data_IF_712062898843
#
_entry.id   IF_712062898843
#
_cell.length_a   1.000
_cell.length_b   1.000
_cell.length_c   1.000
_cell.angle_alpha   90.00
_cell.angle_beta   90.00
_cell.angle_gamma   90.00
#
_symmetry.space_group_name_H-M   'P 1'
#
loop_
_entity.id
_entity.type
_entity.pdbx_description
1 polymer ?
#
# COMPACT_ATOMS: atom_id res chain seq x y z
N UNK A 1 7.17 28.44 -9.30
CA UNK A 1 5.83 28.00 -9.33
C UNK A 1 5.50 28.28 -7.50
N UNK A 2 4.34 28.62 -7.44
CA UNK A 2 3.85 29.23 -5.69
C UNK A 2 2.80 28.42 -5.60
N UNK A 3 2.89 27.59 -4.11
CA UNK A 3 1.58 26.55 -4.10
C UNK A 3 1.73 27.15 -2.48
N UNK A 4 0.20 27.63 -1.88
CA UNK A 4 -0.23 28.27 -0.87
C UNK A 4 -1.65 27.43 -0.50
N UNK A 5 -1.08 27.58 1.05
CA UNK A 5 -2.77 27.01 1.80
C UNK A 5 -2.80 27.67 2.99
N UNK A 6 -3.95 27.70 3.51
CA UNK A 6 -4.52 28.41 4.19
C UNK A 6 -5.46 27.85 5.18
N UNK A 7 -5.03 27.54 6.89
CA UNK A 7 -6.09 26.78 7.71
C UNK A 7 -6.23 28.23 8.65
N UNK A 8 -7.03 27.27 9.32
CA UNK A 8 -7.65 28.27 10.33
C UNK A 8 -6.40 28.77 11.94
N UNK A 9 -5.33 28.00 11.22
CA UNK A 9 -4.57 28.11 12.66
C UNK A 9 -3.03 28.46 11.78
N UNK A 10 -2.74 28.14 10.56
CA UNK A 10 -1.24 28.49 9.62
C UNK A 10 -1.48 28.44 8.21
N UNK A 11 -0.85 29.64 7.84
CA UNK A 11 -0.25 29.30 6.47
C UNK A 11 0.94 28.61 5.92
N UNK A 12 0.85 28.30 4.97
CA UNK A 12 2.08 27.44 4.22
C UNK A 12 2.16 28.17 3.06
N UNK A 13 3.04 28.13 2.89
CA UNK A 13 3.56 28.79 0.92
C UNK A 13 4.51 28.30 1.10
N UNK A 14 4.52 27.70 -0.61
CA UNK A 14 6.14 27.01 -0.72
C UNK A 14 6.34 27.67 -2.37
N UNK A 15 7.71 27.74 -2.43
CA UNK A 15 7.72 28.88 -3.65
C UNK A 15 9.07 27.78 -4.28
N UNK A 16 8.86 27.34 -5.54
CA UNK A 16 9.57 26.79 -5.85
C UNK A 16 10.35 27.13 -7.22
N UNK A 17 11.53 28.00 -7.26
CA UNK A 17 12.17 28.61 -8.55
C UNK A 17 13.30 27.48 -9.27
N UNK A 18 13.20 26.50 -8.44
CA UNK A 18 13.91 25.08 -8.93
C UNK A 18 14.18 23.59 -8.03
N UNK A 19 14.39 22.50 -8.39
CA UNK A 19 14.47 21.40 -7.31
C UNK A 19 15.43 21.84 -6.52
N UNK A 20 16.53 22.91 -6.62
CA UNK A 20 17.95 23.05 -5.33
C UNK A 20 17.39 24.22 -5.48
N UNK A 21 16.30 25.22 -5.64
CA UNK A 21 16.20 26.47 -4.99
C UNK A 21 14.63 26.47 -4.76
N UNK A 22 14.31 25.73 -3.67
CA UNK A 22 12.87 26.09 -2.88
C UNK A 22 12.32 26.39 -2.13
N UNK A 23 11.79 27.32 -1.77
CA UNK A 23 11.75 28.44 -0.22
C UNK A 23 10.37 27.74 0.21
N UNK A 24 10.48 27.66 1.72
CA UNK A 24 9.06 27.19 2.20
C UNK A 24 9.11 28.09 3.67
N UNK A 25 8.01 29.12 3.47
CA UNK A 25 7.51 29.48 4.79
C UNK A 25 6.31 28.56 5.26
N UNK A 26 6.33 28.44 6.47
CA UNK A 26 5.11 28.01 7.39
C UNK A 26 5.30 28.50 8.64
N UNK A 27 4.05 29.21 9.22
CA UNK A 27 3.79 29.83 10.55
C UNK A 27 2.99 28.92 11.41
N UNK A 28 3.07 27.58 11.53
CA UNK A 28 2.86 26.73 12.28
C UNK A 28 2.86 26.77 13.49
N UNK A 29 2.02 27.01 14.44
CA UNK A 29 2.17 27.39 16.32
C UNK A 29 2.12 25.76 17.02
N UNK A 30 2.29 24.58 16.32
CA UNK A 30 2.54 23.24 16.69
C UNK A 30 3.80 22.32 15.87
N UNK A 31 4.93 23.65 15.17
CA UNK A 31 6.32 22.94 14.63
C UNK A 31 7.35 23.54 15.37
N UNK A 32 8.04 22.62 16.40
CA UNK A 32 9.19 22.96 16.79
C UNK A 32 10.54 22.65 16.16
N UNK A 33 10.17 22.03 15.37
CA UNK A 33 11.74 21.31 14.48
C UNK A 33 12.15 21.79 13.18
N UNK A 34 13.23 21.45 12.55
CA UNK A 34 13.92 21.92 11.60
C UNK A 34 13.44 21.68 10.36
N UNK A 35 11.78 21.10 9.84
CA UNK A 35 11.38 20.74 8.93
C UNK A 35 10.08 20.78 9.56
N UNK A 36 9.07 21.75 8.75
CA UNK A 36 7.61 21.61 8.81
C UNK A 36 7.39 20.78 8.60
N UNK A 37 6.33 19.56 9.26
CA UNK A 37 6.04 18.18 8.44
C UNK A 37 4.50 18.74 7.10
N UNK A 38 3.76 19.76 7.75
CA UNK A 38 3.04 20.13 6.46
C UNK A 38 3.84 20.58 5.28
N UNK A 39 5.23 21.09 5.36
CA UNK A 39 5.79 21.15 4.23
C UNK A 39 6.47 20.17 3.51
N UNK A 40 6.81 19.32 4.32
CA UNK A 40 7.05 17.73 3.93
C UNK A 40 5.54 17.08 3.12
N UNK A 41 4.33 16.95 3.51
CA UNK A 41 3.58 16.76 3.09
C UNK A 41 2.93 17.55 1.29
N UNK A 42 2.77 18.84 1.83
CA UNK A 42 2.81 19.60 0.37
C UNK A 42 3.71 18.86 -0.62
N UNK A 43 5.38 18.95 -0.39
CA UNK A 43 6.05 18.84 -1.61
C UNK A 43 6.00 17.27 -2.29
N UNK A 44 5.66 16.31 -1.00
CA UNK A 44 5.42 14.71 -1.36
C UNK A 44 4.10 14.92 -2.47
N UNK A 45 3.32 15.78 -2.16
CA UNK A 45 1.74 15.38 -3.11
C UNK A 45 2.55 16.05 -4.69
N UNK A 46 2.91 17.39 -4.66
CA UNK A 46 3.71 17.82 -5.61
C UNK A 46 4.21 17.22 -6.98
N UNK A 47 5.26 15.94 -6.05
CA UNK A 47 5.82 15.50 -6.34
C UNK A 47 5.32 13.79 -7.14
N UNK A 48 4.01 13.52 -5.85
CA UNK A 48 3.04 12.69 -6.55
C UNK A 48 2.36 13.11 -7.69
N UNK A 49 1.75 14.48 -7.61
CA UNK A 49 1.18 15.06 -8.72
C UNK A 49 1.80 15.23 -9.70
N UNK A 50 2.78 14.47 -10.06
CA UNK A 50 4.17 14.57 -11.28
C UNK A 50 4.20 16.49 -12.05
N UNK A 51 3.57 17.06 -11.48
CA UNK A 51 4.03 18.62 -11.81
C UNK A 51 5.22 18.55 -12.06
N UNK A 52 6.47 18.22 -11.24
CA UNK A 52 7.95 18.35 -11.65
C UNK A 52 7.85 17.27 -12.43
N UNK A 53 8.61 17.52 -13.43
CA UNK A 53 8.74 16.80 -14.93
C UNK A 53 9.36 15.47 -14.50
N UNK A 54 8.99 14.12 -14.22
CA UNK A 54 9.25 13.28 -15.03
C UNK A 54 9.78 13.51 -16.31
N UNK A 55 11.09 13.24 -16.82
CA UNK A 55 11.26 13.15 -17.81
C UNK A 55 10.52 12.37 -18.31
N UNK A 56 9.87 12.41 -19.70
CA UNK A 56 9.46 11.03 -20.33
C UNK A 56 10.12 9.76 -20.42
N UNK A 57 9.30 9.14 -19.82
CA UNK A 57 9.37 7.68 -19.85
C UNK A 57 8.97 7.04 -20.98
N UNK A 58 10.17 7.06 -21.80
CA UNK A 58 10.10 6.34 -22.91
C UNK A 58 9.36 4.69 -22.60
N UNK A 59 7.89 4.94 -23.28
CA UNK A 59 7.22 4.18 -23.17
C UNK A 59 7.79 2.26 -23.81
N UNK A 60 8.34 2.26 -23.08
CA UNK A 60 8.80 0.57 -22.61
C UNK A 60 7.13 -0.47 -23.09
N UNK A 61 7.11 -1.27 -24.27
CA UNK A 61 6.20 -1.79 -24.29
C UNK A 61 5.35 -2.12 -23.00
N UNK A 62 4.12 -2.00 -22.82
CA UNK A 62 3.62 -2.73 -21.47
C UNK A 62 3.53 -4.16 -22.07
N UNK A 63 3.85 -4.74 -20.94
CA UNK A 63 4.18 -6.12 -20.55
C UNK A 63 3.06 -6.75 -21.12
N UNK A 64 1.27 -6.27 -20.47
CA UNK A 64 -0.09 -6.77 -21.15
C UNK A 64 -0.49 -6.40 -22.26
N UNK A 65 0.67 -5.96 -23.35
CA UNK A 65 0.59 -6.19 -24.91
C UNK A 65 1.83 -7.38 -25.26
N UNK A 66 2.60 -7.48 -24.99
CA UNK A 66 3.71 -8.78 -25.32
C UNK A 66 3.16 -10.20 -24.91
N UNK A 67 3.30 -10.35 -23.35
CA UNK A 67 2.29 -11.60 -23.00
C UNK A 67 1.13 -12.09 -23.96
N UNK A 68 0.22 -11.56 -24.68
CA UNK A 68 -0.62 -12.42 -25.61
C UNK A 68 0.03 -13.20 -26.61
N UNK A 69 1.12 -12.73 -27.43
CA UNK A 69 1.87 -12.98 -28.25
C UNK A 69 2.71 -13.91 -27.55
N UNK A 70 2.93 -14.53 -26.53
CA UNK A 70 4.28 -15.67 -26.50
C UNK A 70 3.61 -16.52 -26.50
N UNK A 71 4.21 -17.61 -26.59
CA UNK A 71 3.90 -19.11 -26.54
C UNK A 71 3.97 -19.77 -24.99
N UNK A 72 3.00 -20.67 -25.11
CA UNK A 72 2.69 -21.06 -23.47
C UNK A 72 3.83 -21.79 -23.55
N UNK A 73 4.56 -22.48 -23.90
CA UNK A 73 5.92 -22.91 -23.93
C UNK A 73 7.02 -22.05 -23.78
N UNK A 74 7.21 -21.11 -24.43
CA UNK A 74 8.43 -19.69 -24.08
C UNK A 74 7.68 -19.34 -22.94
N UNK A 75 6.37 -19.41 -22.57
CA UNK A 75 6.14 -18.66 -20.96
C UNK A 75 6.86 -19.62 -20.12
N UNK A 76 6.55 -20.83 -19.95
CA UNK A 76 7.15 -21.97 -19.11
C UNK A 76 8.66 -21.88 -19.02
N UNK A 77 9.06 -21.77 -20.68
CA UNK A 77 10.41 -21.73 -20.11
C UNK A 77 11.22 -20.60 -19.63
N UNK A 78 10.80 -19.17 -19.82
CA UNK A 78 10.94 -18.36 -19.55
C UNK A 78 11.01 -18.16 -17.60
N UNK A 79 9.69 -18.71 -17.42
CA UNK A 79 9.35 -19.01 -15.91
C UNK A 79 10.60 -19.79 -15.14
N UNK A 80 10.47 -20.60 -15.76
CA UNK A 80 11.50 -21.76 -14.96
C UNK A 80 13.22 -21.34 -14.96
N UNK A 81 14.03 -20.61 -16.34
CA UNK A 81 14.70 -20.04 -16.00
C UNK A 81 14.95 -18.72 -15.22
N UNK A 82 14.07 -17.98 -15.38
CA UNK A 82 14.09 -16.97 -14.09
C UNK A 82 14.02 -17.64 -12.53
N UNK A 83 13.11 -18.90 -12.54
CA UNK A 83 13.31 -19.38 -10.84
C UNK A 83 14.66 -20.27 -10.55
N UNK A 84 15.07 -20.33 -11.64
CA UNK A 84 16.45 -20.89 -11.66
C UNK A 84 17.61 -20.10 -11.37
N UNK A 85 17.46 -18.68 -11.64
CA UNK A 85 18.46 -17.85 -11.28
C UNK A 85 18.40 -17.20 -10.07
N UNK A 86 16.68 -17.24 -9.32
CA UNK A 86 16.21 -16.08 -8.26
C UNK A 86 15.35 -17.36 -7.01
N UNK A 87 15.94 -17.27 -6.25
CA UNK A 87 15.19 -18.02 -5.14
C UNK A 87 14.26 -17.61 -4.66
N UNK A 88 14.15 -16.15 -4.24
CA UNK A 88 12.90 -15.37 -3.84
C UNK A 88 11.69 -15.63 -4.89
N UNK A 89 12.08 -15.62 -6.48
CA UNK A 89 11.37 -15.44 -7.24
C UNK A 89 10.96 -16.46 -7.31
N UNK A 90 11.43 -18.03 -7.23
CA UNK A 90 11.11 -19.82 -6.84
C UNK A 90 10.24 -19.61 -6.37
N UNK A 91 10.32 -19.32 -4.58
CA UNK A 91 9.05 -19.29 -3.52
C UNK A 91 8.02 -18.31 -3.94
N UNK A 92 7.86 -17.55 -4.30
CA UNK A 92 6.83 -16.96 -4.80
C UNK A 92 5.83 -17.37 -5.67
N UNK A 93 6.47 -18.20 -6.99
CA UNK A 93 5.87 -18.70 -8.17
C UNK A 93 5.14 -19.89 -7.65
N UNK A 94 6.02 -21.00 -6.39
CA UNK A 94 5.73 -21.98 -5.76
C UNK A 94 4.43 -21.34 -5.22
N UNK A 95 4.28 -20.59 -4.33
CA UNK A 95 3.43 -19.87 -3.29
C UNK A 95 2.00 -19.76 -4.14
N UNK A 96 2.16 -19.34 -5.59
CA UNK A 96 1.19 -18.13 -6.17
C UNK A 96 0.40 -19.58 -7.16
N UNK A 97 1.50 -20.65 -7.49
CA UNK A 97 0.56 -21.46 -8.27
C UNK A 97 0.12 -22.98 -7.46
N UNK A 98 0.79 -23.12 -5.83
CA UNK A 98 0.19 -23.96 -5.26
C UNK A 98 -0.96 -23.83 -4.89
N UNK A 99 -1.61 -22.86 -4.69
CA UNK A 99 -2.66 -22.30 -3.97
C UNK A 99 -3.89 -22.55 -4.52
N UNK A 100 -4.06 -23.04 -6.10
CA UNK A 100 -4.99 -23.78 -6.60
C UNK A 100 -5.01 -25.91 -6.25
N UNK A 101 -5.48 -25.77 -5.19
CA UNK A 101 -6.84 -26.88 -5.25
C UNK A 101 -7.12 -27.09 -3.55
N UNK A 102 -8.13 -26.70 -2.84
CA UNK A 102 -8.86 -26.68 -1.51
C UNK A 102 -8.12 -26.58 -0.41
N UNK A 103 -7.42 -24.72 0.14
CA UNK A 103 -7.27 -24.14 0.79
C UNK A 103 -8.59 -24.33 1.86
N UNK A 104 -8.91 -24.76 2.67
CA UNK A 104 -9.72 -24.78 3.45
C UNK A 104 -9.96 -23.46 4.65
N UNK A 105 -11.06 -23.31 4.98
CA UNK A 105 -11.58 -22.00 5.64
C UNK A 105 -10.48 -22.06 6.81
N UNK A 106 -10.00 -22.71 7.66
CA UNK A 106 -8.96 -23.04 7.87
C UNK A 106 -7.47 -22.58 7.82
N UNK A 107 -7.23 -23.12 6.17
CA UNK A 107 -6.01 -22.63 6.09
C UNK A 107 -5.54 -21.42 5.70
N UNK A 108 -6.92 -20.37 5.58
CA UNK A 108 -6.88 -18.79 4.91
C UNK A 108 -6.51 -18.25 6.54
N UNK A 109 -7.64 -18.78 7.34
CA UNK A 109 -7.42 -18.41 8.96
C UNK A 109 -5.73 -18.47 9.43
N UNK A 110 -5.53 -19.38 9.38
CA UNK A 110 -4.02 -19.82 9.69
C UNK A 110 -3.22 -18.52 8.96
N UNK A 111 -3.09 -18.42 7.84
CA UNK A 111 -2.28 -17.94 6.77
C UNK A 111 -2.56 -16.45 7.46
N UNK A 112 -3.51 -15.42 7.47
CA UNK A 112 -4.19 -14.54 8.19
C UNK A 112 -3.38 -14.10 9.41
N UNK A 113 -3.49 -14.74 10.58
CA UNK A 113 -3.04 -14.97 11.67
C UNK A 113 -1.32 -15.06 11.61
N UNK A 114 -0.87 -16.20 10.79
CA UNK A 114 0.49 -15.85 10.71
C UNK A 114 0.97 -14.47 10.40
N UNK A 115 0.52 -14.18 9.24
CA UNK A 115 0.58 -12.64 8.40
C UNK A 115 0.36 -11.76 9.79
N UNK A 116 -0.74 -11.52 10.22
CA UNK A 116 -0.83 -10.93 11.52
C UNK A 116 0.36 -10.57 12.41
N UNK A 117 0.55 -11.69 13.22
CA UNK A 117 1.65 -11.56 14.03
C UNK A 117 2.98 -11.81 13.49
N UNK A 118 3.35 -11.19 12.59
CA UNK A 118 4.51 -10.94 11.70
C UNK A 118 4.71 -9.81 11.48
N UNK A 119 3.73 -9.18 11.81
CA UNK A 119 3.72 -7.42 12.34
C UNK A 119 3.32 -6.85 13.03
N UNK A 120 3.36 -7.47 14.70
CA UNK A 120 3.40 -7.29 15.73
C UNK A 120 4.77 -7.00 16.71
N UNK A 121 4.92 -5.66 16.83
CA UNK A 121 5.83 -5.29 18.07
C UNK A 121 6.07 -6.27 19.31
N UNK A 122 7.17 -5.85 19.92
CA UNK A 122 6.97 -6.72 21.41
C UNK A 122 5.53 -6.32 22.52
N UNK A 123 4.80 -5.67 21.93
CA UNK A 123 3.87 -4.99 22.88
C UNK A 123 2.44 -5.59 21.86
N UNK A 124 2.46 -6.48 21.12
CA UNK A 124 1.15 -7.02 20.05
C UNK A 124 0.34 -5.60 19.76
N UNK A 125 1.19 -4.86 18.84
CA UNK A 125 0.71 -3.67 18.23
C UNK A 125 1.37 -3.96 17.15
N UNK A 126 0.54 -3.68 15.65
CA UNK A 126 1.08 -3.00 14.71
C UNK A 126 1.66 -1.94 14.51
N UNK A 127 2.97 -1.90 14.97
CA UNK A 127 4.07 -0.41 14.41
C UNK A 127 3.31 0.53 13.49
N UNK A 128 3.41 1.84 14.02
CA UNK A 128 2.69 2.94 12.70
C UNK A 128 3.55 2.80 11.47
N UNK A 129 4.40 2.84 11.25
CA UNK A 129 5.45 3.09 10.07
C UNK A 129 5.38 1.12 9.46
N UNK A 130 5.23 0.75 9.99
CA UNK A 130 4.64 -1.16 9.13
C UNK A 130 3.38 -1.20 8.92
N UNK A 131 2.39 -0.66 9.42
CA UNK A 131 0.91 -0.61 9.23
C UNK A 131 0.88 -0.71 7.42
N UNK A 132 1.64 0.57 6.75
CA UNK A 132 1.14 0.44 5.24
C UNK A 132 1.56 -0.72 4.94
N UNK A 133 2.50 -1.71 5.16
CA UNK A 133 3.05 -2.93 4.47
C UNK A 133 2.07 -3.69 5.08
N UNK A 134 1.69 -4.05 6.27
CA UNK A 134 0.97 -4.79 6.92
C UNK A 134 -0.42 -4.81 6.04
N UNK A 135 -1.07 -3.48 5.69
CA UNK A 135 -2.61 -3.27 5.15
C UNK A 135 -1.88 -4.04 3.65
N UNK A 136 -0.85 -3.19 2.66
CA UNK A 136 -0.34 -4.12 1.31
C UNK A 136 -0.40 -5.65 1.10
N UNK A 137 0.05 -6.19 1.96
CA UNK A 137 0.52 -7.31 1.86
C UNK A 137 -1.19 -8.12 2.48
N UNK A 138 -2.06 -7.55 3.54
CA UNK A 138 -3.07 -8.36 3.86
C UNK A 138 -4.18 -7.98 2.47
N UNK A 139 -4.48 -6.85 2.18
CA UNK A 139 -5.19 -6.17 0.77
C UNK A 139 -4.90 -7.54 -0.55
N UNK A 140 -3.61 -7.84 -0.25
CA UNK A 140 -2.87 -8.25 -2.07
C UNK A 140 -3.32 -9.89 -1.33
N UNK A 141 -3.74 -10.66 -0.25
CA UNK A 141 -3.98 -11.70 -0.05
C UNK A 141 -5.29 -12.32 0.10
N UNK A 142 -5.98 -10.81 0.71
CA UNK A 142 -7.54 -10.83 0.22
C UNK A 142 -8.78 -11.00 -1.32
N UNK A 143 -7.25 -10.36 -2.15
CA UNK A 143 -7.72 -10.05 -3.41
C UNK A 143 -7.58 -11.38 -4.08
N UNK A 144 -6.60 -12.20 -4.03
CA UNK A 144 -5.99 -13.31 -3.98
C UNK A 144 -7.13 -14.34 -3.87
N UNK A 145 -7.72 -14.30 -2.80
CA UNK A 145 -9.44 -15.71 -1.70
C UNK A 145 -10.05 -15.01 -2.53
N UNK A 146 -10.29 -13.87 -2.84
CA UNK A 146 -11.71 -13.49 -3.58
C UNK A 146 -11.74 -13.55 -4.93
N UNK A 147 -10.44 -14.41 -5.63
CA UNK A 147 -10.24 -15.03 -6.67
C UNK A 147 -10.94 -16.17 -6.79
N UNK A 148 -10.47 -16.36 -5.78
CA UNK A 148 -10.65 -18.70 -5.78
C UNK A 148 -11.88 -18.93 -4.95
N UNK A 149 -12.65 -17.60 -4.00
CA UNK A 149 -13.95 -17.94 -3.59
C UNK A 149 -14.58 -16.84 -3.87
N UNK A 150 -15.35 -16.50 -5.51
CA UNK A 150 -16.39 -15.22 -5.11
C UNK A 150 -17.35 -15.59 -4.61
N UNK A 151 -17.08 -14.73 -3.56
CA UNK A 151 -18.05 -14.64 -2.21
C UNK A 151 -19.65 -14.12 -2.67
N UNK A 152 -20.43 -15.42 -2.84
CA UNK A 152 -22.10 -14.92 -3.19
C UNK A 152 -22.58 -14.11 -2.34
N UNK A 153 -22.93 -12.91 -2.81
CA UNK A 153 -23.32 -11.35 -1.76
C UNK A 153 -24.74 -11.27 -0.98
N UNK A 154 -24.76 -13.47 -0.91
CA UNK A 154 -26.34 -13.73 -0.49
C UNK A 154 -26.73 -13.30 0.85
N UNK A 155 -25.50 -13.10 1.83
CA UNK A 155 -26.44 -13.09 3.21
C UNK A 155 -25.91 -11.59 3.67
N UNK A 156 -26.95 -10.70 4.05
CA UNK A 156 -26.60 -9.17 4.82
C UNK A 156 -25.96 -9.44 5.98
N UNK A 157 -25.17 -8.63 6.09
CA UNK A 157 -23.96 -8.56 6.97
C UNK A 157 -25.21 -8.18 8.25
N UNK A 158 -24.77 -9.40 8.97
CA UNK A 158 -25.91 -9.06 10.36
C UNK A 158 -25.12 -7.81 11.04
N UNK A 159 -26.62 -7.21 11.36
CA UNK A 159 -26.76 -6.04 12.00
C UNK A 159 -26.56 -6.14 13.11
N UNK A 160 -25.01 -5.22 13.25
CA UNK A 160 -24.44 -5.13 14.72
C UNK A 160 -25.66 -4.58 15.46
N UNK A 161 -25.80 -4.79 16.58
CA UNK A 161 -27.03 -4.40 17.55
C UNK A 161 -26.58 -2.86 17.78
N UNK A 162 -27.30 -1.92 17.75
CA UNK A 162 -27.53 -0.71 17.91
C UNK A 162 -26.52 -0.17 19.09
N UNK A 163 -24.95 0.58 19.30
CA UNK A 163 -24.59 0.97 20.29
C UNK A 163 -25.51 1.12 21.78
N UNK A 164 -24.80 0.31 22.37
CA UNK A 164 -24.90 0.35 24.29
C UNK A 164 -24.45 1.88 24.33
N UNK A 165 -25.13 2.77 24.61
CA UNK A 165 -24.33 4.01 25.67
C UNK A 165 -23.21 3.93 26.26
N UNK A 166 -22.05 3.95 25.83
CA UNK A 166 -21.03 4.41 27.38
C UNK A 166 -21.02 5.35 27.96
N UNK A 167 -21.79 5.31 29.50
CA UNK A 167 -22.20 6.28 30.37
C UNK A 167 -20.48 6.57 30.87
N UNK A 168 -19.40 7.87 30.39
CA UNK A 168 -18.38 7.63 30.90
C UNK A 168 -18.91 8.55 32.41
N UNK A 169 -18.53 7.85 33.51
CA UNK A 169 -18.00 8.32 34.46
C UNK A 169 -16.71 8.90 35.10
N UNK A 170 -17.06 10.23 35.09
CA UNK A 170 -15.51 10.88 35.22
C UNK A 170 -15.79 11.15 36.94
N UNK A 171 -14.49 10.84 37.64
CA UNK A 171 -14.44 11.13 38.81
C UNK A 171 -14.20 12.59 39.47
#
# INVERSE_FOLDING_TARGET
MKVSGTSAVYELEIQISSPKKTKVICNCPYDMDVYYKHAVAAILQIVFSGFINRKDKTKQPELSKILPSVSQKDLVKFLLEKAGSDPRFYKELTIFFSQSDSKSRASYLEEVTKMYHSFLDEFDFIDYQTSFEFQKKMNRFLDQAKRLYPINQKKPFISLPPAQKWHWRHP
#
